data_IF_916658035573
#
_entry.id   IF_916658035573
#
_cell.length_a   1.000
_cell.length_b   1.000
_cell.length_c   1.000
_cell.angle_alpha   90.00
_cell.angle_beta   90.00
_cell.angle_gamma   90.00
#
_symmetry.space_group_name_H-M   'P 1'
#
loop_
_entity.id
_entity.type
_entity.pdbx_description
1 polymer ?
#
# COMPACT_ATOMS: atom_id res chain seq x y z
N UNK A 1 15.88 23.74 -3.78
CA UNK A 1 15.51 22.52 -2.13
C UNK A 1 14.64 21.68 -1.92
N UNK A 2 13.42 21.73 -2.18
CA UNK A 2 12.31 20.40 -1.72
C UNK A 2 12.75 19.41 -2.85
N UNK A 3 12.73 19.84 -4.05
CA UNK A 3 13.32 18.79 -5.54
C UNK A 3 14.58 18.14 -5.50
N UNK A 4 15.61 19.16 -4.85
CA UNK A 4 16.52 18.44 -4.56
C UNK A 4 16.66 17.53 -3.04
N UNK A 5 15.94 17.76 -2.34
CA UNK A 5 15.49 16.70 -1.61
C UNK A 5 15.12 15.59 -1.92
N UNK A 6 13.82 15.47 -2.41
CA UNK A 6 13.18 14.57 -3.31
C UNK A 6 14.66 13.57 -3.96
N UNK A 7 15.32 14.40 -5.04
CA UNK A 7 16.12 13.68 -5.37
C UNK A 7 17.51 12.97 -4.79
N UNK A 8 17.84 13.66 -3.72
CA UNK A 8 18.69 13.04 -2.71
C UNK A 8 18.03 11.62 -2.00
N UNK A 9 17.10 11.59 -1.65
CA UNK A 9 16.31 10.67 -1.17
C UNK A 9 15.85 9.55 -1.84
N UNK A 10 15.52 9.58 -3.28
CA UNK A 10 15.41 9.06 -4.49
C UNK A 10 16.48 8.35 -4.48
N UNK A 11 17.80 8.82 -5.25
CA UNK A 11 19.30 8.26 -5.38
C UNK A 11 19.52 7.42 -4.13
N UNK A 12 19.26 8.21 -2.32
CA UNK A 12 19.81 6.80 -1.16
C UNK A 12 18.75 5.50 -1.83
N UNK A 13 17.50 5.53 -2.06
CA UNK A 13 17.02 4.40 -1.97
C UNK A 13 17.02 3.73 -3.06
N UNK A 14 17.33 4.09 -4.31
CA UNK A 14 18.31 3.37 -5.37
C UNK A 14 19.08 2.70 -4.94
N UNK A 15 19.87 3.51 -3.51
CA UNK A 15 21.35 2.63 -3.44
C UNK A 15 21.11 1.54 -2.29
N UNK A 16 20.13 1.69 -1.41
CA UNK A 16 19.69 0.75 -0.93
C UNK A 16 19.17 -0.44 -1.32
N UNK A 17 19.63 -1.59 -2.21
CA UNK A 17 19.05 -2.31 -2.71
C UNK A 17 18.40 -3.28 -2.02
N UNK A 18 18.60 -3.62 -0.53
CA UNK A 18 18.37 -4.32 0.38
C UNK A 18 16.93 -3.71 0.71
N UNK A 19 16.33 -2.74 1.20
CA UNK A 19 15.49 -1.73 1.81
C UNK A 19 14.27 -1.95 0.39
N UNK A 20 15.23 -1.32 -1.13
CA UNK A 20 14.05 -1.79 -2.40
C UNK A 20 13.40 -3.45 -2.36
N UNK A 21 14.53 -3.77 -2.69
CA UNK A 21 13.88 -5.36 -2.80
C UNK A 21 12.94 -6.10 -1.49
N UNK A 22 13.37 -6.08 -0.34
CA UNK A 22 12.26 -6.30 0.74
C UNK A 22 11.31 -5.58 0.83
N UNK A 23 11.48 -3.93 0.96
CA UNK A 23 10.68 -3.56 0.88
C UNK A 23 9.56 -3.46 -0.04
N UNK A 24 9.68 -2.77 -1.23
CA UNK A 24 8.85 -2.92 -2.53
C UNK A 24 9.02 -3.90 -3.58
N UNK A 25 9.80 -4.57 -3.39
CA UNK A 25 9.51 -5.87 -4.72
C UNK A 25 9.57 -7.11 -3.80
N UNK A 26 9.92 -7.56 -3.13
CA UNK A 26 9.58 -9.13 -2.35
C UNK A 26 8.05 -9.22 -2.15
N UNK A 27 7.14 -8.52 -1.55
CA UNK A 27 5.80 -8.94 -2.10
C UNK A 27 5.10 -8.82 -3.42
N UNK A 28 5.15 -8.52 -4.15
CA UNK A 28 4.79 -8.36 -5.93
C UNK A 28 6.02 -9.68 -6.55
N UNK A 29 6.73 -9.96 -6.43
CA UNK A 29 7.40 -10.84 -6.58
C UNK A 29 6.97 -12.31 -6.00
N UNK A 30 7.11 -12.53 -4.73
CA UNK A 30 6.47 -13.86 -3.96
C UNK A 30 5.44 -14.03 -4.41
N UNK A 31 4.10 -12.81 -4.46
CA UNK A 31 2.64 -13.15 -5.06
C UNK A 31 2.66 -13.44 -6.38
N UNK A 32 3.75 -13.47 -7.37
CA UNK A 32 3.83 -14.02 -8.75
C UNK A 32 4.24 -15.58 -8.49
N UNK A 33 5.38 -15.82 -7.60
CA UNK A 33 5.99 -17.26 -7.71
C UNK A 33 4.83 -17.93 -7.09
N UNK A 34 3.99 -17.34 -5.97
CA UNK A 34 2.36 -18.01 -5.03
C UNK A 34 1.80 -18.56 -6.44
N UNK A 35 1.58 -17.79 -7.42
CA UNK A 35 -0.07 -17.90 -8.51
C UNK A 35 1.15 -18.86 -9.20
N UNK A 36 2.00 -18.88 -10.06
CA UNK A 36 2.54 -19.75 -10.79
C UNK A 36 2.73 -21.24 -10.33
N UNK A 37 2.87 -21.02 -8.79
CA UNK A 37 2.88 -22.27 -8.06
C UNK A 37 2.01 -23.49 -7.78
N UNK A 38 1.10 -22.50 -7.73
CA UNK A 38 -0.21 -22.42 -7.95
C UNK A 38 -1.44 -23.28 -8.76
N UNK A 39 -0.60 -22.53 -10.39
CA UNK A 39 -1.29 -23.17 -11.15
C UNK A 39 -0.99 -24.31 -12.03
N UNK A 40 0.82 -24.63 -11.64
CA UNK A 40 1.71 -25.74 -11.62
C UNK A 40 0.75 -26.75 -10.77
N UNK A 41 1.05 -26.77 -9.80
CA UNK A 41 0.10 -27.45 -8.06
C UNK A 41 -0.97 -27.92 -9.15
N UNK A 42 -1.75 -27.38 -9.76
CA UNK A 42 -3.18 -27.47 -10.31
C UNK A 42 -3.15 -28.61 -11.44
N UNK A 43 -2.40 -28.05 -12.50
CA UNK A 43 -2.13 -28.94 -13.14
C UNK A 43 -1.19 -30.34 -12.93
N UNK A 44 -0.33 -30.43 -12.52
CA UNK A 44 0.43 -31.73 -11.80
C UNK A 44 0.15 -32.75 -10.86
N UNK A 45 -0.75 -32.08 -10.00
CA UNK A 45 -1.04 -32.99 -8.75
C UNK A 45 -2.86 -33.56 -8.93
N UNK A 46 -3.26 -31.82 -9.38
CA UNK A 46 -4.95 -32.14 -9.07
C UNK A 46 -5.47 -32.81 -10.43
N UNK A 47 -4.54 -32.98 -11.56
CA UNK A 47 -4.73 -32.93 -12.84
C UNK A 47 -6.67 -33.09 -13.34
N UNK A 48 -7.16 -31.99 -13.09
CA UNK A 48 -8.69 -31.64 -13.32
C UNK A 48 -8.30 -30.20 -13.87
N UNK A 49 -8.22 -30.39 -15.13
CA UNK A 49 -8.48 -29.04 -15.80
C UNK A 49 -10.06 -28.94 -15.36
N UNK A 50 -10.11 -27.95 -14.62
CA UNK A 50 -12.24 -27.42 -14.43
C UNK A 50 -12.30 -27.23 -15.88
N UNK A 51 -13.44 -28.26 -17.07
CA UNK A 51 -13.48 -27.29 -17.93
C UNK A 51 -14.56 -26.56 -18.22
N UNK A 52 -14.14 -25.36 -19.24
CA UNK A 52 -15.04 -24.19 -19.19
C UNK A 52 -14.07 -22.68 -17.95
N UNK A 53 -13.18 -23.29 -17.64
CA UNK A 53 -12.52 -22.39 -16.44
C UNK A 53 -11.64 -21.33 -17.41
N UNK A 54 -12.27 -19.97 -17.28
CA UNK A 54 -12.03 -18.69 -17.70
C UNK A 54 -10.84 -18.06 -17.12
N UNK A 55 -10.13 -17.46 -17.55
CA UNK A 55 -9.44 -16.39 -16.90
C UNK A 55 -9.67 -15.08 -17.66
N UNK A 56 -9.96 -14.34 -16.54
CA UNK A 56 -10.61 -12.58 -16.54
C UNK A 56 -9.31 -11.92 -16.35
N UNK A 57 -8.57 -11.53 -16.73
CA UNK A 57 -7.36 -10.32 -16.00
C UNK A 57 -7.40 -9.47 -15.45
N UNK A 58 -8.89 -8.38 -15.82
CA UNK A 58 -9.30 -7.40 -15.16
C UNK A 58 -9.34 -7.51 -13.70
N UNK A 59 -9.96 -8.60 -13.77
CA UNK A 59 -10.74 -9.01 -12.19
C UNK A 59 -9.32 -10.31 -11.36
N UNK A 60 -8.95 -10.55 -11.90
CA UNK A 60 -7.52 -11.02 -11.21
C UNK A 60 -6.72 -9.72 -10.88
N UNK A 61 -6.35 -8.79 -11.47
CA UNK A 61 -5.76 -7.32 -11.12
C UNK A 61 -6.26 -6.43 -9.77
N UNK A 62 -7.99 -6.47 -10.17
CA UNK A 62 -8.39 -6.43 -9.20
C UNK A 62 -8.40 -6.94 -7.98
N UNK A 63 -8.31 -8.14 -7.82
CA UNK A 63 -7.78 -9.53 -6.81
C UNK A 63 -6.88 -9.11 -6.16
N UNK A 64 -5.93 -9.14 -6.86
CA UNK A 64 -4.22 -8.58 -6.30
C UNK A 64 -4.15 -7.72 -5.80
N UNK A 65 -4.39 -6.10 -6.23
CA UNK A 65 -4.85 -5.02 -5.76
C UNK A 65 -5.04 -5.28 -4.49
N UNK A 66 -6.46 -5.55 -4.36
CA UNK A 66 -7.01 -6.03 -3.30
C UNK A 66 -6.54 -6.58 -2.48
N UNK A 67 -5.61 -7.69 -2.56
CA UNK A 67 -4.61 -8.12 -1.60
C UNK A 67 -3.73 -7.40 -1.46
N UNK A 68 -2.84 -6.53 -2.39
CA UNK A 68 -2.04 -5.85 -1.85
C UNK A 68 -2.00 -4.92 -0.73
N UNK A 69 -3.40 -4.82 -0.05
CA UNK A 69 -3.67 -4.10 1.18
C UNK A 69 -3.68 -5.40 2.59
N UNK A 70 -3.42 -6.34 2.18
CA UNK A 70 -3.30 -7.16 3.07
C UNK A 70 -1.89 -7.13 4.34
N UNK A 71 -2.28 -7.31 5.93
CA UNK A 71 -1.20 -7.26 6.48
C UNK A 71 -0.05 -7.78 6.22
N UNK A 72 0.45 -9.04 5.43
CA UNK A 72 1.87 -9.10 5.19
C UNK A 72 2.56 -7.95 3.97
N UNK A 73 1.09 -7.68 2.37
CA UNK A 73 1.83 -7.13 2.48
C UNK A 73 2.30 -5.77 2.85
N UNK A 74 1.52 -5.19 3.55
CA UNK A 74 1.54 -4.01 4.31
C UNK A 74 3.05 -4.00 5.21
N UNK A 75 3.12 -5.21 5.65
CA UNK A 75 4.66 -5.41 6.40
C UNK A 75 5.88 -4.99 5.78
N UNK A 76 5.95 -5.57 4.38
CA UNK A 76 6.68 -5.34 3.39
C UNK A 76 7.19 -3.75 3.84
N UNK A 77 6.02 -2.85 2.94
CA UNK A 77 5.60 -1.53 2.81
C UNK A 77 6.32 -1.05 3.88
N UNK A 78 5.41 -1.66 5.26
CA UNK A 78 6.33 -0.85 6.51
C UNK A 78 7.65 -0.49 6.82
N UNK A 79 8.31 -2.10 6.25
CA UNK A 79 10.07 -2.40 6.74
C UNK A 79 10.79 -1.38 5.45
N UNK A 80 10.41 -1.10 4.47
CA UNK A 80 10.96 -0.27 2.88
C UNK A 80 10.62 0.97 3.70
N UNK A 81 8.99 1.43 4.14
CA UNK A 81 8.83 3.03 4.56
C UNK A 81 9.73 3.47 5.68
N UNK A 82 9.80 2.44 6.91
CA UNK A 82 10.86 2.77 8.26
C UNK A 82 11.78 3.06 7.78
N UNK A 83 12.63 1.76 6.76
CA UNK A 83 14.32 2.00 6.30
C UNK A 83 14.42 3.65 6.34
N UNK A 84 13.76 4.09 5.17
CA UNK A 84 13.72 5.66 4.75
C UNK A 84 13.12 6.45 5.80
N UNK A 85 12.75 6.47 6.60
CA UNK A 85 12.31 7.38 7.49
C UNK A 85 12.93 7.69 8.70
N UNK A 86 13.56 6.02 9.49
CA UNK A 86 14.13 5.90 10.42
C UNK A 86 15.42 5.58 10.45
N UNK A 87 15.77 5.94 9.56
CA UNK A 87 17.27 4.95 9.26
C UNK A 87 18.34 6.40 9.12
N UNK A 88 17.66 7.66 9.33
CA UNK A 88 18.40 8.79 9.35
C UNK A 88 18.71 9.11 10.97
N UNK A 89 17.65 8.61 11.89
CA UNK A 89 17.71 8.96 13.29
C UNK A 89 18.96 7.59 13.69
N UNK A 90 19.46 6.21 13.02
CA UNK A 90 20.17 5.15 13.18
C UNK A 90 21.42 5.85 12.62
N UNK A 91 21.84 6.43 11.88
CA UNK A 91 23.31 7.25 11.89
C UNK A 91 23.37 8.25 11.50
N UNK A 92 22.40 9.04 12.22
CA UNK A 92 22.66 10.21 13.07
C UNK A 92 23.01 11.64 11.93
N UNK A 93 22.34 10.77 10.77
CA UNK A 93 22.64 11.94 9.35
C UNK A 93 21.95 13.08 9.18
N UNK A 94 21.24 13.28 10.17
CA UNK A 94 19.85 14.63 10.21
C UNK A 94 21.32 15.51 10.27
N UNK A 95 22.29 15.22 11.23
CA UNK A 95 23.63 16.37 11.76
C UNK A 95 23.64 17.19 10.47
N UNK A 96 23.76 16.78 9.79
CA UNK A 96 24.62 16.95 8.33
C UNK A 96 24.03 17.83 7.20
N UNK A 97 22.42 17.30 7.49
CA UNK A 97 21.52 17.44 6.55
C UNK A 97 20.48 19.27 7.34
N UNK A 98 20.33 19.36 8.44
CA UNK A 98 19.27 20.01 8.88
C UNK A 98 20.01 21.76 8.77
N UNK A 99 21.22 21.14 8.76
CA UNK A 99 21.59 22.99 8.55
C UNK A 99 21.70 23.68 6.92
N UNK A 100 21.43 22.83 6.29
CA UNK A 100 21.16 22.72 4.64
C UNK A 100 19.83 22.88 4.15
N UNK A 101 18.85 22.52 4.88
CA UNK A 101 17.73 22.46 4.07
C UNK A 101 16.07 22.61 5.23
N UNK A 102 15.10 22.79 4.81
CA UNK A 102 14.19 22.99 6.35
C UNK A 102 13.99 21.55 6.23
N UNK A 103 13.53 21.78 7.97
CA UNK A 103 13.00 20.47 8.30
C UNK A 103 11.29 20.13 7.53
N UNK A 104 10.85 20.77 7.37
CA UNK A 104 9.92 20.63 6.62
C UNK A 104 9.74 20.05 5.44
N UNK A 105 11.21 20.71 4.22
CA UNK A 105 11.55 20.20 3.19
C UNK A 105 11.67 18.40 3.40
N UNK A 106 12.71 18.50 4.09
CA UNK A 106 13.20 16.58 4.15
C UNK A 106 12.44 15.59 4.77
N UNK A 107 11.32 15.78 5.73
CA UNK A 107 10.18 15.04 5.88
C UNK A 107 9.55 15.12 5.14
N UNK A 108 8.76 15.90 4.19
CA UNK A 108 8.19 15.90 2.93
C UNK A 108 8.67 15.24 1.64
N UNK A 109 9.87 15.45 1.25
CA UNK A 109 10.56 14.73 0.73
C UNK A 109 10.73 12.87 0.61
N UNK A 110 10.78 12.57 2.36
CA UNK A 110 10.79 11.36 2.37
C UNK A 110 9.51 10.63 2.06
N UNK A 111 8.65 11.24 2.57
CA UNK A 111 6.49 10.93 2.36
C UNK A 111 6.67 10.64 0.67
N UNK A 112 7.17 11.65 -0.22
CA UNK A 112 7.12 11.79 -1.07
C UNK A 112 8.03 10.35 -2.04
N UNK A 113 9.03 10.10 -2.16
CA UNK A 113 9.68 8.84 -1.71
C UNK A 113 8.98 7.78 -1.55
N UNK A 114 8.53 7.70 -0.15
CA UNK A 114 7.79 6.28 0.18
C UNK A 114 6.75 6.10 -0.60
N UNK A 115 5.75 7.26 -0.84
CA UNK A 115 4.74 6.99 -2.02
C UNK A 115 5.12 7.09 -3.19
N UNK A 116 5.76 7.28 -3.99
CA UNK A 116 6.40 6.60 -5.26
C UNK A 116 7.15 5.20 -5.26
N UNK A 117 7.56 4.90 -4.68
CA UNK A 117 8.26 3.53 -3.98
C UNK A 117 7.08 2.06 -3.79
N UNK A 118 5.79 3.12 -3.50
CA UNK A 118 4.69 1.91 -3.25
C UNK A 118 3.86 2.34 -4.43
N UNK A 119 3.83 3.20 -5.19
CA UNK A 119 3.60 3.59 -6.56
C UNK A 119 3.64 2.47 -7.40
N UNK A 120 5.33 2.36 -7.32
CA UNK A 120 5.79 1.16 -8.48
C UNK A 120 5.40 -0.12 -7.74
N UNK A 121 5.56 -0.19 -6.60
CA UNK A 121 5.51 -1.73 -6.13
C UNK A 121 3.70 -2.32 -6.29
N UNK A 122 2.98 -1.24 -6.65
CA UNK A 122 1.48 -1.28 -6.81
C UNK A 122 1.59 -1.72 -8.77
N UNK A 123 2.76 -0.92 -9.36
CA UNK A 123 3.04 -1.28 -10.66
C UNK A 123 3.38 -2.26 -11.08
N UNK A 124 4.00 -3.30 -10.09
CA UNK A 124 5.01 -3.83 -10.04
C UNK A 124 3.93 -5.71 -9.87
N UNK A 125 3.21 -4.99 -9.13
CA UNK A 125 2.16 -5.92 -8.45
C UNK A 125 1.25 -6.25 -10.20
N UNK A 126 0.78 -5.09 -10.67
CA UNK A 126 -0.07 -5.45 -11.39
C UNK A 126 0.72 -6.00 -12.59
N UNK A 127 2.24 -5.88 -13.29
CA UNK A 127 2.74 -6.33 -14.35
C UNK A 127 3.08 -7.90 -13.70
N UNK A 128 3.23 -8.42 -12.79
CA UNK A 128 3.48 -9.67 -12.29
C UNK A 128 2.21 -10.04 -12.32
N UNK A 129 1.03 -10.13 -11.67
CA UNK A 129 -0.37 -10.57 -11.76
C UNK A 129 -0.67 -10.43 -13.28
N UNK A 130 -0.30 -10.25 -13.95
CA UNK A 130 -0.68 -10.17 -15.38
C UNK A 130 -0.09 -11.21 -15.95
N UNK A 131 1.46 -11.21 -16.22
CA UNK A 131 2.01 -12.44 -16.44
C UNK A 131 1.49 -13.44 -16.11
N UNK A 132 1.40 -13.91 -14.63
CA UNK A 132 1.04 -14.97 -13.78
C UNK A 132 -0.30 -15.13 -14.76
N UNK A 133 -1.26 -14.57 -14.95
CA UNK A 133 -2.24 -14.72 -15.32
C UNK A 133 -2.31 -15.61 -16.80
N UNK A 134 -1.64 -14.71 -17.69
CA UNK A 134 -1.26 -15.25 -19.43
C UNK A 134 -0.33 -16.71 -18.98
N UNK A 135 0.70 -17.07 -18.34
CA UNK A 135 1.04 -18.02 -18.00
C UNK A 135 0.73 -19.07 -17.71
N UNK A 136 -0.18 -18.90 -16.60
CA UNK A 136 -1.30 -19.65 -15.70
C UNK A 136 -2.23 -20.22 -17.02
N UNK A 137 -3.14 -19.15 -17.46
CA UNK A 137 -3.92 -19.66 -18.58
C UNK A 137 -3.23 -20.27 -19.79
N UNK A 138 -1.88 -20.27 -20.37
CA UNK A 138 -1.29 -21.06 -21.06
C UNK A 138 -1.17 -22.85 -20.52
N UNK A 139 -0.41 -22.52 -19.49
CA UNK A 139 -0.22 -23.72 -18.53
C UNK A 139 -1.67 -24.64 -18.28
N UNK A 140 -2.63 -24.43 -18.01
CA UNK A 140 -3.95 -24.93 -17.64
C UNK A 140 -4.76 -24.99 -19.02
N UNK A 141 -4.51 -24.37 -20.26
CA UNK A 141 -5.17 -24.35 -21.23
C UNK A 141 -6.84 -23.65 -20.83
N UNK A 142 -6.24 -22.26 -19.87
CA UNK A 142 -7.52 -21.35 -19.75
C UNK A 142 -8.02 -20.65 -20.71
N UNK A 143 -9.32 -20.45 -21.48
CA UNK A 143 -9.27 -19.27 -21.89
C UNK A 143 -9.25 -17.98 -21.51
N UNK A 144 -8.60 -17.02 -22.24
CA UNK A 144 -8.80 -15.56 -21.60
C UNK A 144 -9.66 -14.77 -22.42
N UNK A 145 -10.58 -14.53 -21.30
CA UNK A 145 -11.76 -13.61 -21.80
C UNK A 145 -11.79 -12.21 -21.14
N UNK A 146 -12.20 -11.35 -22.33
CA UNK A 146 -12.18 -9.80 -22.39
C UNK A 146 -12.99 -9.80 -20.75
N UNK A 147 -12.50 -8.92 -19.88
CA UNK A 147 -13.50 -8.74 -18.59
C UNK A 147 -14.80 -7.28 -19.23
N UNK A 148 -15.75 -7.98 -18.26
CA UNK A 148 -16.38 -6.56 -18.20
C UNK A 148 -16.61 -5.29 -17.35
N UNK A 149 -15.21 -5.35 -16.84
CA UNK A 149 -14.85 -4.65 -15.86
C UNK A 149 -13.74 -3.27 -16.71
N UNK A 150 -13.87 -2.40 -16.86
CA UNK A 150 -13.11 -1.22 -17.26
C UNK A 150 -11.99 -1.13 -17.19
N UNK A 151 -10.88 -0.26 -17.65
CA UNK A 151 -9.17 0.54 -17.26
C UNK A 151 -10.14 1.28 -15.57
N UNK A 152 -11.14 2.13 -16.12
CA UNK A 152 -11.47 2.88 -14.63
C UNK A 152 -11.72 2.11 -13.30
N UNK A 153 -12.01 0.93 -13.39
CA UNK A 153 -11.92 0.00 -12.29
C UNK A 153 -10.63 -0.06 -11.75
N UNK A 154 -10.09 -0.79 -12.67
CA UNK A 154 -8.37 -0.98 -11.70
C UNK A 154 -7.66 0.34 -11.50
N UNK A 155 -7.88 1.18 -11.98
CA UNK A 155 -7.05 2.31 -12.01
C UNK A 155 -7.75 3.36 -10.89
N UNK A 156 -9.29 2.81 -10.26
CA UNK A 156 -9.92 3.46 -9.22
C UNK A 156 -9.34 2.76 -7.75
N UNK A 157 -9.28 1.08 -7.93
CA UNK A 157 -8.83 0.06 -7.11
C UNK A 157 -7.29 0.26 -6.54
N UNK A 158 -6.90 0.45 -8.01
CA UNK A 158 -4.85 0.89 -7.50
C UNK A 158 -4.81 2.44 -7.10
N UNK A 159 -6.00 3.71 -7.20
CA UNK A 159 -5.66 4.64 -6.38
C UNK A 159 -6.36 4.60 -4.76
N UNK A 160 -6.83 3.52 -4.25
CA UNK A 160 -7.51 3.24 -3.12
C UNK A 160 -6.44 2.42 -2.53
N UNK A 161 -5.92 1.70 -3.04
CA UNK A 161 -4.74 1.03 -2.34
C UNK A 161 -3.85 1.81 -2.20
N UNK A 162 -3.23 2.56 -3.16
CA UNK A 162 -2.22 3.63 -3.18
C UNK A 162 -2.91 4.31 -1.71
N UNK A 163 -3.94 5.04 -1.72
CA UNK A 163 -4.27 5.86 -0.70
C UNK A 163 -4.01 5.25 0.80
N UNK A 164 -4.83 4.28 0.97
CA UNK A 164 -4.23 3.42 1.87
C UNK A 164 -3.42 2.95 2.62
N UNK A 165 -2.18 2.86 1.53
CA UNK A 165 -0.99 2.42 2.13
C UNK A 165 0.10 3.78 2.56
N UNK A 166 -0.69 5.11 1.99
CA UNK A 166 -0.44 6.16 2.53
C UNK A 166 -0.58 6.68 3.72
N UNK A 167 -1.89 6.18 3.98
CA UNK A 167 -2.35 6.19 5.08
C UNK A 167 -1.34 5.50 6.33
N UNK A 168 -1.00 4.46 5.63
CA UNK A 168 -0.43 4.04 6.65
C UNK A 168 1.45 4.19 7.04
N UNK A 169 2.12 4.86 5.46
CA UNK A 169 3.35 5.40 5.49
C UNK A 169 3.27 6.66 6.44
N UNK A 170 1.84 7.76 6.48
CA UNK A 170 2.11 8.67 7.18
C UNK A 170 2.11 8.24 8.74
N UNK A 171 1.22 7.33 8.94
CA UNK A 171 0.91 7.10 10.45
C UNK A 171 3.01 6.72 10.53
N UNK A 172 3.59 5.72 9.85
CA UNK A 172 4.50 5.60 9.94
C UNK A 172 5.70 6.34 10.39
N UNK A 173 5.79 8.02 9.88
CA UNK A 173 6.30 8.79 9.80
C UNK A 173 5.59 9.63 11.16
N UNK A 174 4.60 9.48 11.68
CA UNK A 174 4.58 9.75 13.25
C UNK A 174 5.35 8.87 14.03
N UNK A 175 4.82 7.99 14.03
CA UNK A 175 5.90 7.03 15.06
C UNK A 175 7.27 6.86 14.56
N UNK A 176 7.82 6.84 13.82
CA UNK A 176 9.36 7.25 13.26
C UNK A 176 9.82 8.36 14.49
N UNK A 177 8.98 9.50 13.73
CA UNK A 177 9.40 11.14 14.49
C UNK A 177 9.79 10.42 16.02
N UNK A 178 8.18 9.82 16.57
CA UNK A 178 8.59 9.97 18.10
C UNK A 178 9.12 8.97 18.58
N UNK A 179 9.23 8.19 18.36
CA UNK A 179 10.32 6.91 18.55
C UNK A 179 11.82 7.06 18.39
N UNK A 180 11.78 7.72 17.12
CA UNK A 180 13.18 7.66 16.48
C UNK A 180 13.85 6.11 16.33
N UNK A 181 13.00 4.94 16.22
CA UNK A 181 13.54 3.87 15.92
C UNK A 181 12.52 3.42 14.66
N UNK A 182 13.04 2.48 14.05
CA UNK A 182 12.53 1.90 12.45
C UNK A 182 11.64 0.66 13.17
N UNK A 183 12.09 -0.04 14.07
CA UNK A 183 11.46 -1.51 14.63
C UNK A 183 10.17 -0.61 15.14
N UNK A 184 10.00 0.76 16.30
CA UNK A 184 8.69 0.76 16.59
C UNK A 184 7.88 1.13 15.77
N UNK A 185 8.02 1.87 14.44
CA UNK A 185 7.63 2.45 13.28
C UNK A 185 6.74 1.38 12.37
N UNK A 186 7.54 0.14 11.92
CA UNK A 186 7.20 -1.31 11.51
C UNK A 186 6.07 -1.83 12.60
N UNK A 187 6.66 -2.31 14.00
CA UNK A 187 5.25 -2.78 15.16
C UNK A 187 3.85 -2.29 15.05
N UNK A 188 4.24 -0.65 15.09
CA UNK A 188 3.23 -0.06 15.99
C UNK A 188 2.40 -0.07 14.37
N UNK A 189 2.73 0.30 13.27
CA UNK A 189 1.80 0.73 11.85
C UNK A 189 1.62 -1.04 11.61
N UNK A 190 1.98 -1.88 11.60
CA UNK A 190 1.40 -3.59 11.83
C UNK A 190 0.28 -3.49 12.53
N UNK A 191 0.49 -3.39 14.14
CA UNK A 191 -0.64 -3.88 15.07
C UNK A 191 -1.80 -2.56 15.19
N UNK A 192 -1.79 -1.59 14.55
CA UNK A 192 -2.55 -0.77 13.90
C UNK A 192 -3.48 -1.30 12.88
N UNK A 193 -2.73 -2.21 11.88
CA UNK A 193 -3.31 -2.60 10.41
C UNK A 193 -4.08 -3.72 10.78
N UNK A 194 -3.53 -4.60 11.75
CA UNK A 194 -3.96 -5.85 12.01
C UNK A 194 -5.36 -5.42 12.85
N UNK A 195 -5.49 -4.65 13.90
CA UNK A 195 -6.30 -4.17 14.55
C UNK A 195 -7.40 -3.48 13.57
N UNK A 196 -7.06 -2.99 12.65
CA UNK A 196 -8.07 -2.24 11.54
C UNK A 196 -8.55 -3.05 10.68
N UNK A 197 -7.95 -4.00 10.09
CA UNK A 197 -8.43 -4.69 9.81
C UNK A 197 -9.38 -6.12 10.02
N UNK A 198 -9.17 -6.42 10.93
CA UNK A 198 -9.97 -7.16 12.09
C UNK A 198 -11.24 -6.34 12.07
N UNK A 199 -11.34 -5.08 12.34
CA UNK A 199 -12.58 -3.89 12.81
C UNK A 199 -13.40 -3.93 11.26
N UNK A 200 -12.38 -3.73 10.40
CA UNK A 200 -13.07 -3.51 9.05
C UNK A 200 -14.04 -4.78 8.55
N UNK A 201 -13.22 -6.24 8.74
CA UNK A 201 -14.00 -7.00 8.31
C UNK A 201 -15.59 -7.44 9.00
N UNK A 202 -15.04 -7.38 10.90
CA UNK A 202 -16.68 -7.32 11.63
C UNK A 202 -17.28 -6.43 11.38
N UNK A 203 -17.10 -5.22 10.72
CA UNK A 203 -18.16 -4.18 10.42
C UNK A 203 -18.63 -3.81 9.21
N UNK A 204 -17.29 -5.18 8.29
CA UNK A 204 -18.40 -4.88 6.63
C UNK A 204 -19.55 -5.85 6.45
N UNK A 205 -19.86 -6.42 7.85
CA UNK A 205 -20.92 -6.77 7.88
C UNK A 205 -22.67 -6.15 8.06
N UNK A 206 -22.15 -5.51 8.30
CA UNK A 206 -23.11 -4.22 8.62
C UNK A 206 -23.69 -3.63 7.23
N UNK A 207 -25.35 -3.47 7.21
CA UNK A 207 -25.98 -3.02 5.96
C UNK A 207 -25.65 -1.04 5.76
N UNK A 208 -25.33 -0.88 7.02
CA UNK A 208 -25.33 0.51 6.94
C UNK A 208 -23.98 0.89 7.51
N UNK A 209 -23.10 1.49 6.64
CA UNK A 209 -21.91 2.34 7.10
C UNK A 209 -22.23 3.54 8.25
N UNK A 210 -22.38 3.29 9.37
CA UNK A 210 -21.96 3.94 10.47
C UNK A 210 -21.12 5.26 10.49
N UNK A 211 -20.72 5.96 11.07
CA UNK A 211 -19.65 7.13 11.57
C UNK A 211 -18.58 6.40 11.96
N UNK A 212 -18.84 5.60 13.19
CA UNK A 212 -18.00 4.82 13.52
C UNK A 212 -16.56 3.71 13.06
N UNK A 213 -17.49 3.43 12.25
CA UNK A 213 -16.92 2.65 10.74
C UNK A 213 -16.03 3.41 9.79
N UNK A 214 -16.67 4.57 9.47
CA UNK A 214 -15.68 5.83 8.45
C UNK A 214 -14.61 6.21 8.89
N UNK A 215 -14.49 5.89 10.42
CA UNK A 215 -13.22 6.38 11.49
C UNK A 215 -12.05 5.25 10.94
N UNK A 216 -12.18 4.48 10.58
CA UNK A 216 -11.27 3.29 10.03
C UNK A 216 -10.96 3.35 8.86
N UNK A 217 -9.76 3.80 8.11
CA UNK A 217 -9.26 4.17 6.96
C UNK A 217 -9.26 2.46 6.07
N UNK A 218 -8.74 1.68 6.77
CA UNK A 218 -8.57 0.04 6.23
C UNK A 218 -10.40 -0.03 6.05
N UNK A 219 -11.47 0.23 6.46
CA UNK A 219 -12.67 -0.17 6.53
C UNK A 219 -13.06 1.22 5.43
N UNK A 220 -12.53 2.07 5.29
CA UNK A 220 -12.71 3.53 3.94
C UNK A 220 -12.39 2.84 2.44
N UNK A 221 -11.34 1.99 2.73
CA UNK A 221 -10.77 1.45 1.62
C UNK A 221 -11.30 0.46 0.93
N UNK A 222 -11.43 -0.26 1.84
CA UNK A 222 -12.11 -1.46 1.35
C UNK A 222 -13.81 -1.58 0.89
N UNK A 223 -14.25 -0.49 1.36
CA UNK A 223 -15.97 0.46 0.83
C UNK A 223 -15.48 1.06 -0.38
N UNK A 224 -14.48 2.41 -0.52
CA UNK A 224 -14.22 2.53 -1.97
C UNK A 224 -13.77 1.45 -3.24
N UNK A 225 -13.16 0.68 -2.51
CA UNK A 225 -12.70 -0.48 -3.36
C UNK A 225 -14.02 -1.43 -4.19
N UNK A 226 -14.88 -1.41 -2.91
CA UNK A 226 -16.00 -2.56 -3.42
C UNK A 226 -17.07 -1.91 -4.23
N UNK A 227 -16.83 0.16 -4.29
CA UNK A 227 -18.15 1.13 -5.09
C UNK A 227 -17.33 1.20 -6.30
N UNK A 228 -16.06 0.80 -6.69
CA UNK A 228 -15.23 1.40 -7.84
C UNK A 228 -15.84 -0.50 -8.66
N UNK A 229 -15.48 -1.35 -8.19
CA UNK A 229 -15.43 -2.85 -8.58
C UNK A 229 -16.72 -3.12 -8.95
N UNK A 230 -17.93 -3.03 -8.30
CA UNK A 230 -18.98 -3.29 -8.43
C UNK A 230 -20.19 -1.95 -8.19
N UNK A 231 -20.49 -1.04 -9.05
CA UNK A 231 -21.06 0.23 -8.93
C UNK A 231 -22.34 -0.59 -8.47
N UNK A 232 -23.15 -1.28 -9.54
CA UNK A 232 -24.59 -1.47 -9.93
C UNK A 232 -24.99 -2.54 -9.10
N UNK A 233 -24.25 -3.07 -7.89
CA UNK A 233 -24.57 -4.24 -7.19
C UNK A 233 -24.76 -4.21 -5.72
N UNK A 234 -24.54 -2.63 -5.23
CA UNK A 234 -25.22 -2.34 -3.92
C UNK A 234 -25.99 -1.29 -4.40
N UNK A 235 -27.27 -1.00 -3.97
CA UNK A 235 -28.10 0.30 -3.37
C UNK A 235 -27.12 0.62 -2.30
N UNK A 236 -26.32 1.04 -2.70
CA UNK A 236 -25.11 2.28 -2.18
C UNK A 236 -25.30 3.49 -3.39
N UNK A 237 -25.94 4.39 -2.44
CA UNK A 237 -26.16 5.96 -3.10
C UNK A 237 -24.81 6.16 -3.15
N UNK A 238 -24.25 7.07 -4.12
CA UNK A 238 -22.83 7.31 -4.21
C UNK A 238 -22.25 8.21 -3.06
N UNK A 239 -23.06 8.62 -1.73
CA UNK A 239 -23.06 9.52 -0.74
C UNK A 239 -22.02 8.93 0.28
N UNK A 240 -21.98 7.54 0.73
CA UNK A 240 -21.07 6.73 1.77
C UNK A 240 -19.58 7.09 1.32
N UNK A 241 -19.33 6.49 0.10
CA UNK A 241 -18.30 6.74 -0.79
C UNK A 241 -17.43 7.64 -0.95
N UNK A 242 -17.99 8.64 -1.18
CA UNK A 242 -17.98 9.93 -0.94
C UNK A 242 -16.95 10.15 0.56
N UNK A 243 -17.76 10.71 1.24
CA UNK A 243 -17.29 10.18 2.80
C UNK A 243 -16.25 9.64 2.83
N UNK A 244 -16.06 8.31 2.73
CA UNK A 244 -15.16 7.61 3.05
C UNK A 244 -13.83 7.96 2.22
N UNK A 245 -13.75 8.45 0.64
CA UNK A 245 -12.76 8.94 0.86
C UNK A 245 -11.73 10.79 1.18
N UNK A 246 -13.31 11.46 1.79
CA UNK A 246 -12.89 12.85 2.25
C UNK A 246 -12.05 12.47 3.81
N UNK A 247 -12.82 10.78 4.20
CA UNK A 247 -12.07 10.62 5.59
C UNK A 247 -10.40 10.01 5.70
N UNK A 248 -10.54 9.38 4.55
CA UNK A 248 -9.45 8.32 4.28
C UNK A 248 -8.25 9.43 3.76
N UNK A 249 -8.45 10.98 3.18
CA UNK A 249 -7.58 12.34 2.79
C UNK A 249 -7.25 12.66 3.71
N UNK A 250 -8.09 12.59 5.08
CA UNK A 250 -8.12 13.77 6.30
C UNK A 250 -7.23 12.57 7.11
N UNK A 251 -7.22 11.80 7.38
CA UNK A 251 -6.38 10.87 7.79
C UNK A 251 -4.84 10.82 7.19
N UNK A 252 -4.68 10.70 6.24
CA UNK A 252 -3.39 10.91 5.47
C UNK A 252 -2.79 12.63 5.88
N UNK A 253 -3.63 13.76 5.31
CA UNK A 253 -3.54 14.61 5.56
C UNK A 253 -3.04 15.28 7.48
N UNK A 254 -3.64 14.31 8.31
CA UNK A 254 -3.73 15.02 9.43
C UNK A 254 -2.31 14.19 10.12
N UNK A 255 -2.55 13.07 10.13
CA UNK A 255 -1.20 12.13 10.08
C UNK A 255 0.06 12.63 9.82
N UNK A 256 -0.04 13.53 8.15
CA UNK A 256 1.78 13.85 7.90
C UNK A 256 1.92 15.38 8.32
N UNK A 257 0.84 16.42 8.47
CA UNK A 257 1.01 17.23 9.11
C UNK A 257 1.38 17.27 10.75
N UNK A 258 0.96 16.21 11.42
CA UNK A 258 1.00 15.40 12.54
C UNK A 258 2.63 15.31 12.75
N UNK A 259 3.14 14.16 11.71
CA UNK A 259 4.52 13.73 11.75
C UNK A 259 5.15 15.45 11.68
N UNK A 260 5.32 16.32 10.69
CA UNK A 260 6.22 17.72 10.64
C UNK A 260 5.72 18.34 11.48
N UNK A 261 4.78 18.65 12.06
CA UNK A 261 4.85 19.39 13.65
C UNK A 261 5.70 18.72 14.48
N UNK A 262 5.66 17.65 14.82
CA UNK A 262 6.22 16.97 15.44
C UNK A 262 7.62 16.84 15.35
N UNK A 263 8.43 16.80 14.06
CA UNK A 263 9.66 16.95 13.62
C UNK A 263 9.75 18.08 14.00
N UNK A 264 8.87 19.27 13.60
CA UNK A 264 9.97 20.93 14.01
C UNK A 264 10.47 20.63 14.95
N UNK A 265 9.58 20.25 15.92
CA UNK A 265 9.67 20.12 17.63
C UNK A 265 10.43 19.51 18.23
N UNK A 266 10.99 18.89 17.79
CA UNK A 266 12.14 17.98 17.96
C UNK A 266 13.80 18.68 18.59
N UNK A 267 13.75 18.74 19.47
CA UNK A 267 15.27 19.24 19.61
C UNK A 267 16.32 17.94 19.41
N UNK A 268 16.75 18.45 17.97
CA UNK A 268 18.18 17.83 17.23
C UNK A 268 19.14 18.71 17.47
N UNK A 269 19.58 18.60 19.20
CA UNK A 269 20.98 19.37 19.94
C UNK A 269 20.96 18.44 21.16
N UNK A 270 21.34 17.07 20.60
CA UNK A 270 22.27 16.44 22.07
C UNK A 270 23.83 17.30 21.37
N UNK A 271 24.47 17.96 22.16
CA UNK A 271 25.86 18.42 21.63
C UNK A 271 26.24 20.17 20.78
#
# INVERSE_FOLDING_TARGET
MLADAIAAERFRLLRDRSALFWGFGFAPLVGFILAMGGDLFVRTIIKRPMPGATVDLAAQVIKALGNGASTMAALFLMIGAASILAGDYRWETWRLRTPRNSRFNLLAAKLIVIGEAIMWSLVLTVALTLAAAVIGAGINGKAIVASTLGLSEIAGVFVVTWLEAMSLAALAACVAVVARSPMAAVVVCLVVRFVQSILAATLGMTPEPTWKALAIPAYDADLLRAFVSAPSHAGMDGGPAGWALLVLLGWIAALTAGAIVLFQQQDLTRE
#
